data_IF_095871237778
#
_entry.id   IF_095871237778
#
_cell.length_a   1.000
_cell.length_b   1.000
_cell.length_c   1.000
_cell.angle_alpha   90.00
_cell.angle_beta   90.00
_cell.angle_gamma   90.00
#
_symmetry.space_group_name_H-M   'P 1'
#
loop_
_entity.id
_entity.type
_entity.pdbx_description
1 polymer ?
#
# COMPACT_ATOMS: atom_id res chain seq x y z
N UNK A 1 6.54 10.66 -8.29
CA UNK A 1 5.06 10.56 -7.29
C UNK A 1 5.05 8.79 -7.55
N UNK A 2 4.72 7.89 -8.55
CA UNK A 2 4.37 6.43 -8.21
C UNK A 2 5.50 5.64 -7.62
N UNK A 3 6.94 5.97 -8.32
CA UNK A 3 8.16 5.30 -7.16
C UNK A 3 8.55 5.77 -5.87
N UNK A 4 7.88 7.42 -5.86
CA UNK A 4 8.07 7.86 -3.90
C UNK A 4 7.59 7.03 -3.68
N UNK A 5 6.32 6.71 -3.86
CA UNK A 5 5.37 5.70 -2.63
C UNK A 5 5.43 4.35 -3.02
N UNK A 6 6.10 3.94 -3.66
CA UNK A 6 6.72 2.45 -3.76
C UNK A 6 7.31 2.51 -2.89
N UNK A 7 8.58 3.25 -2.91
CA UNK A 7 9.89 3.28 -2.14
C UNK A 7 9.57 3.46 -0.52
N UNK A 8 8.57 4.16 -0.19
CA UNK A 8 7.73 4.60 1.20
C UNK A 8 7.19 3.09 1.61
N UNK A 9 6.45 2.40 0.43
CA UNK A 9 5.49 1.23 1.14
C UNK A 9 7.07 0.01 1.27
N UNK A 10 7.74 0.34 0.51
CA UNK A 10 9.09 -0.84 0.75
C UNK A 10 9.33 -0.68 2.17
N UNK A 11 10.10 0.44 2.80
CA UNK A 11 10.80 1.20 3.59
C UNK A 11 9.79 0.52 4.83
N UNK A 12 8.17 0.94 4.71
CA UNK A 12 7.05 0.74 6.07
C UNK A 12 7.45 -0.56 6.17
N UNK A 13 6.64 -1.48 5.11
CA UNK A 13 6.91 -3.20 5.45
C UNK A 13 8.33 -3.49 5.78
N UNK A 14 9.49 -2.94 5.39
CA UNK A 14 10.79 -3.82 5.79
C UNK A 14 11.24 -3.32 7.50
N UNK A 15 10.34 -2.35 7.78
CA UNK A 15 10.35 -1.92 9.46
C UNK A 15 9.53 -3.01 10.35
N UNK A 16 8.45 -3.70 9.60
CA UNK A 16 7.91 -4.43 10.77
C UNK A 16 8.70 -6.28 10.32
N UNK A 17 8.91 -6.86 11.18
CA UNK A 17 9.76 -7.68 10.79
C UNK A 17 8.98 -9.18 10.41
N UNK A 18 7.33 -8.91 11.03
CA UNK A 18 6.42 -9.96 9.85
C UNK A 18 6.27 -9.64 9.07
N UNK A 19 6.37 -8.83 8.30
CA UNK A 19 6.41 -8.26 6.89
C UNK A 19 7.10 -8.69 5.77
N UNK A 20 8.74 -8.41 6.76
CA UNK A 20 9.80 -8.45 5.88
C UNK A 20 9.90 -9.04 4.66
N UNK A 21 9.41 -10.36 4.84
CA UNK A 21 9.57 -11.84 3.57
C UNK A 21 8.67 -10.57 2.28
N UNK A 22 8.03 -10.11 2.81
CA UNK A 22 7.25 -9.50 1.52
C UNK A 22 8.06 -8.44 0.76
N UNK A 23 9.46 -7.98 1.44
CA UNK A 23 10.50 -7.22 0.70
C UNK A 23 10.92 -8.30 -0.42
N UNK A 24 11.12 -9.48 -0.39
CA UNK A 24 11.69 -10.30 -1.00
C UNK A 24 11.42 -10.24 -3.08
N UNK A 25 9.69 -10.03 -2.90
CA UNK A 25 8.92 -9.97 -3.79
C UNK A 25 8.80 -8.32 -4.35
N UNK A 26 8.48 -7.18 -3.68
CA UNK A 26 8.51 -5.46 -3.44
C UNK A 26 10.04 -5.36 -4.23
N UNK A 27 11.01 -5.62 -3.68
CA UNK A 27 12.94 -4.87 -3.68
C UNK A 27 12.57 -5.16 -5.50
N UNK A 28 12.39 -6.80 -5.65
CA UNK A 28 12.54 -7.17 -7.16
C UNK A 28 11.40 -6.33 -8.11
N UNK A 29 10.54 -6.44 -8.08
CA UNK A 29 9.42 -6.07 -8.88
C UNK A 29 9.30 -4.21 -8.83
N UNK A 30 10.10 -3.55 -7.57
CA UNK A 30 10.32 -1.54 -7.76
C UNK A 30 11.46 -1.88 -8.80
N UNK A 31 12.54 -2.48 -8.72
CA UNK A 31 13.51 -2.74 -9.71
C UNK A 31 13.11 -2.60 -10.97
N UNK A 32 12.34 -4.02 -11.44
CA UNK A 32 11.54 -4.16 -12.72
C UNK A 32 11.05 -2.54 -12.91
N UNK A 33 10.33 -1.97 -12.20
CA UNK A 33 8.96 -0.70 -12.54
C UNK A 33 10.51 0.44 -12.83
N UNK A 34 11.54 0.25 -12.39
CA UNK A 34 12.44 1.37 -12.78
C UNK A 34 12.90 1.80 -14.17
N UNK A 35 12.56 0.22 -14.92
CA UNK A 35 12.92 -0.30 -16.39
C UNK A 35 11.78 1.55 -16.96
N UNK A 36 10.71 1.03 -16.66
CA UNK A 36 9.74 2.20 -17.37
C UNK A 36 10.42 3.88 -17.27
N UNK A 37 11.25 4.08 -16.37
CA UNK A 37 11.87 5.28 -16.63
C UNK A 37 13.01 5.36 -17.94
N UNK A 38 13.66 4.07 -18.12
CA UNK A 38 14.51 3.62 -19.34
C UNK A 38 14.18 3.27 -20.44
N UNK A 39 13.14 3.28 -20.60
CA UNK A 39 11.57 3.17 -21.64
C UNK A 39 11.66 4.24 -22.14
N UNK A 40 10.67 5.29 -21.65
CA UNK A 40 11.05 6.79 -21.71
C UNK A 40 12.22 7.72 -22.09
N UNK A 41 13.58 7.21 -21.64
CA UNK A 41 14.43 7.65 -22.58
C UNK A 41 15.05 6.91 -24.00
N UNK A 42 14.93 5.30 -24.20
CA UNK A 42 15.11 4.95 -25.02
C UNK A 42 14.11 4.69 -25.99
N UNK A 43 12.98 4.53 -26.01
CA UNK A 43 11.76 4.27 -26.42
C UNK A 43 11.69 3.06 -26.83
N UNK A 44 12.64 1.83 -26.21
CA UNK A 44 12.85 0.65 -26.87
C UNK A 44 11.27 0.01 -26.02
N UNK A 45 10.35 -0.61 -26.35
CA UNK A 45 9.18 -1.05 -26.13
C UNK A 45 9.48 -2.29 -25.31
N UNK A 46 10.20 -3.69 -25.20
CA UNK A 46 11.10 -4.51 -24.15
C UNK A 46 10.60 -3.73 -22.49
N UNK A 47 11.63 -2.62 -22.84
CA UNK A 47 11.66 -1.67 -21.20
C UNK A 47 10.22 -1.94 -20.40
N UNK A 48 9.50 -1.40 -21.70
CA UNK A 48 7.95 -0.94 -21.67
C UNK A 48 7.24 -2.26 -20.99
N UNK A 49 7.34 -3.45 -21.22
CA UNK A 49 6.53 -5.02 -21.39
C UNK A 49 7.88 -5.12 -19.33
N UNK A 50 8.94 -5.09 -19.40
CA UNK A 50 9.81 -5.24 -18.43
C UNK A 50 8.93 -4.24 -17.12
N UNK A 51 8.91 -3.25 -17.08
CA UNK A 51 8.47 -2.48 -16.34
C UNK A 51 6.94 -2.93 -16.19
N UNK A 52 5.95 -3.29 -16.52
CA UNK A 52 4.17 -3.85 -16.83
C UNK A 52 4.83 -5.00 -15.83
N UNK A 53 5.46 -5.46 -16.21
CA UNK A 53 6.16 -6.85 -14.85
C UNK A 53 5.87 -6.59 -13.82
N UNK A 54 6.85 -5.22 -13.43
CA UNK A 54 7.08 -4.76 -12.16
C UNK A 54 5.49 -4.40 -11.51
N UNK A 55 5.15 -3.76 -12.03
CA UNK A 55 3.53 -3.25 -11.94
C UNK A 55 2.51 -4.11 -11.50
N UNK A 56 2.38 -5.03 -12.08
CA UNK A 56 1.60 -6.12 -11.49
C UNK A 56 1.83 -6.66 -9.88
N UNK A 57 2.75 -6.71 -8.83
CA UNK A 57 2.84 -6.81 -7.89
C UNK A 57 2.13 -6.06 -6.93
N UNK A 58 2.18 -4.57 -7.26
CA UNK A 58 2.14 -3.39 -6.40
C UNK A 58 0.83 -2.95 -6.71
N UNK A 59 -0.49 -3.90 -7.43
CA UNK A 59 -1.92 -3.73 -7.56
C UNK A 59 -2.25 -4.14 -6.23
N UNK A 60 -2.37 -5.92 -6.36
CA UNK A 60 -3.25 -6.32 -5.40
C UNK A 60 -2.49 -6.05 -4.13
N UNK A 61 -1.08 -5.65 -3.55
CA UNK A 61 -0.85 -5.49 -2.32
C UNK A 61 -1.22 -3.74 -1.80
N UNK A 62 -1.35 -2.89 -3.13
CA UNK A 62 -2.51 -1.33 -3.15
C UNK A 62 -3.93 -1.98 -2.63
N UNK A 63 -4.43 -3.03 -3.22
CA UNK A 63 -5.81 -3.13 -2.80
C UNK A 63 -5.99 -3.65 -1.89
N UNK A 64 -5.07 -5.03 -1.27
CA UNK A 64 -5.19 -4.79 -0.07
C UNK A 64 -4.83 -3.76 1.39
N UNK A 65 -3.97 -3.43 0.92
CA UNK A 65 -3.53 -1.81 2.10
C UNK A 65 -5.12 -1.07 2.17
N UNK A 66 -5.75 -1.11 0.74
CA UNK A 66 -7.02 0.15 1.12
C UNK A 66 -8.06 -0.59 1.50
N UNK A 67 -8.24 -2.08 1.74
CA UNK A 67 -9.19 -2.60 1.98
C UNK A 67 -8.86 -3.02 3.99
N UNK A 68 -7.65 -3.21 4.31
CA UNK A 68 -7.29 -2.93 5.83
C UNK A 68 -7.63 -1.53 6.23
N UNK A 69 -7.36 -0.30 5.52
CA UNK A 69 -7.76 0.90 6.21
C UNK A 69 -8.74 1.25 6.27
N UNK A 70 -9.55 0.39 5.33
CA UNK A 70 -11.22 0.50 5.50
C UNK A 70 -11.93 0.24 6.87
N UNK A 71 -11.38 -1.56 7.10
CA UNK A 71 -11.74 -1.54 8.03
C UNK A 71 -11.64 -1.29 9.28
N UNK A 72 -9.93 -0.55 9.21
CA UNK A 72 -10.01 -0.16 10.45
C UNK A 72 -10.97 1.00 10.97
N UNK A 73 -11.06 1.88 10.20
CA UNK A 73 -11.64 3.59 9.85
C UNK A 73 -12.88 3.20 10.44
N UNK A 74 -13.82 2.12 9.83
CA UNK A 74 -15.09 1.48 10.22
C UNK A 74 -15.43 1.33 11.33
N UNK A 75 -14.30 0.12 12.32
CA UNK A 75 -14.42 0.22 13.62
C UNK A 75 -13.98 1.07 14.06
N UNK A 76 -13.06 1.94 14.04
CA UNK A 76 -12.91 3.18 14.63
C UNK A 76 -14.56 4.00 15.07
N UNK A 77 -15.14 4.10 13.62
CA UNK A 77 -15.98 4.87 13.56
C UNK A 77 -17.47 3.99 14.51
N UNK A 78 -17.78 2.87 14.71
CA UNK A 78 -18.16 2.36 15.11
C UNK A 78 -17.98 2.46 17.43
N UNK A 79 -16.83 2.31 17.43
CA UNK A 79 -16.04 2.67 18.97
C UNK A 79 -16.60 4.14 19.29
N UNK A 80 -16.30 5.30 18.12
CA UNK A 80 -16.71 6.73 18.49
C UNK A 80 -17.78 6.79 18.85
N UNK A 81 -19.11 5.75 17.77
CA UNK A 81 -20.65 6.01 18.08
C UNK A 81 -20.86 5.12 19.91
N UNK A 82 -20.18 4.23 19.95
CA UNK A 82 -20.65 3.74 21.05
C UNK A 82 -20.28 4.54 22.19
N UNK A 83 -19.03 5.14 22.56
CA UNK A 83 -18.95 5.94 23.32
C UNK A 83 -19.76 7.15 23.50
N UNK A 84 -20.39 7.84 22.43
CA UNK A 84 -21.31 8.75 22.31
C UNK A 84 -22.18 8.09 23.19
N UNK A 85 -23.34 7.10 22.98
CA UNK A 85 -24.19 6.82 23.08
C UNK A 85 -23.85 6.09 24.54
N UNK A 86 -23.07 5.44 24.85
CA UNK A 86 -23.01 5.83 26.28
C UNK A 86 -22.34 7.32 27.39
N UNK A 87 -22.45 7.76 26.77
CA UNK A 87 -22.26 9.34 27.40
C UNK A 87 -23.39 9.80 27.56
N UNK A 88 -24.40 9.95 26.41
CA UNK A 88 -25.82 10.21 25.88
C UNK A 88 -26.41 9.73 27.13
N UNK A 89 -26.62 8.23 27.56
CA UNK A 89 -27.16 7.49 28.64
C UNK A 89 -26.97 7.79 30.17
N UNK A 90 -25.27 8.62 30.46
CA UNK A 90 -25.12 9.30 31.37
C UNK A 90 -25.67 10.37 31.58
N UNK A 91 -25.75 11.23 30.77
CA UNK A 91 -26.57 12.53 31.20
C UNK A 91 -27.94 12.93 31.03
N UNK A 92 -28.75 11.42 30.69
CA UNK A 92 -30.14 11.62 31.55
C UNK A 92 -30.58 10.48 32.22
N UNK A 93 -29.64 10.16 33.23
CA UNK A 93 -29.70 9.85 34.53
C UNK A 93 -29.15 10.75 35.72
#
# INVERSE_FOLDING_TARGET
>A
MSLIIALGVIISIGHDPDYYEVNYILIPAFLLTIFGFIYRLTGKKIFGFVAMLGFIFFVPIGLIGIYAIRNMMDDHAKLLFKRTLKNDNRNHR
#
